data_IF_639446019376
#
_entry.id   IF_639446019376
#
_cell.length_a   1.000
_cell.length_b   1.000
_cell.length_c   1.000
_cell.angle_alpha   90.00
_cell.angle_beta   90.00
_cell.angle_gamma   90.00
#
_symmetry.space_group_name_H-M   'P 1'
#
loop_
_entity.id
_entity.type
_entity.pdbx_description
1 polymer ?
#
# COMPACT_ATOMS: atom_id res chain seq x y z
N UNK A 1 -15.20 15.00 -20.30
CA UNK A 1 -15.30 14.37 -18.77
C UNK A 1 -14.29 13.41 -17.81
N UNK A 2 -13.64 13.51 -17.63
CA UNK A 2 -12.06 12.76 -17.00
C UNK A 2 -13.14 11.88 -15.74
N UNK A 3 -13.50 11.38 -16.22
CA UNK A 3 -14.09 10.10 -14.87
C UNK A 3 -13.31 10.06 -14.35
N UNK A 4 -12.71 10.47 -13.05
CA UNK A 4 -11.79 9.76 -12.10
C UNK A 4 -12.60 8.54 -12.01
N UNK A 5 -11.81 7.50 -12.42
CA UNK A 5 -12.06 6.15 -11.73
C UNK A 5 -12.03 6.17 -10.45
N UNK A 6 -13.04 6.51 -10.00
CA UNK A 6 -13.04 6.34 -8.14
C UNK A 6 -12.03 5.69 -8.26
N UNK A 7 -11.19 5.47 -7.23
CA UNK A 7 -10.19 3.82 -7.07
C UNK A 7 -10.99 2.93 -5.74
N UNK A 8 -10.56 1.37 -5.88
CA UNK A 8 -11.32 0.84 -4.70
C UNK A 8 -10.83 1.66 -3.31
N UNK A 9 -10.19 3.03 -3.53
CA UNK A 9 -9.06 2.83 -2.36
C UNK A 9 -9.62 3.27 -1.00
N UNK A 10 -11.24 4.06 -1.26
CA UNK A 10 -11.80 4.60 0.30
C UNK A 10 -12.27 3.45 0.93
N UNK A 11 -12.87 2.56 0.35
CA UNK A 11 -13.43 1.31 1.72
C UNK A 11 -11.73 0.26 1.57
N UNK A 12 -10.91 0.43 1.05
CA UNK A 12 -10.06 -0.87 1.39
C UNK A 12 -9.34 0.08 2.59
N UNK A 13 -8.61 1.12 1.78
CA UNK A 13 -7.98 1.65 2.67
C UNK A 13 -8.13 1.39 4.46
N UNK A 14 -9.85 1.94 4.66
CA UNK A 14 -10.29 2.44 5.65
C UNK A 14 -10.33 0.49 6.27
N UNK A 15 -10.44 -0.22 6.09
CA UNK A 15 -10.18 -1.53 6.75
C UNK A 15 -8.79 -2.27 7.10
N UNK A 16 -7.99 -1.56 6.80
CA UNK A 16 -6.37 -1.31 6.51
C UNK A 16 -6.56 -1.66 8.25
N UNK A 17 -5.66 -2.66 8.47
CA UNK A 17 -4.77 -3.27 10.29
C UNK A 17 -3.38 -2.69 10.28
N UNK A 18 -3.12 -2.48 11.07
CA UNK A 18 -1.54 -2.20 11.63
C UNK A 18 -0.93 -3.06 12.60
N UNK A 19 0.15 -4.25 12.50
CA UNK A 19 0.50 -5.04 13.34
C UNK A 19 1.37 -4.66 14.49
N UNK A 20 1.33 -5.52 15.72
CA UNK A 20 2.69 -5.37 16.68
C UNK A 20 3.89 -4.78 15.96
N UNK A 21 4.15 -4.95 14.96
CA UNK A 21 5.32 -4.75 14.30
C UNK A 21 5.58 -3.60 13.42
N UNK A 22 4.47 -3.37 12.95
CA UNK A 22 4.22 -2.04 12.10
C UNK A 22 3.78 -2.57 10.54
N UNK A 23 3.29 -3.50 9.96
CA UNK A 23 3.21 -4.33 9.15
C UNK A 23 1.74 -4.17 8.96
N UNK A 24 1.10 -3.71 7.84
CA UNK A 24 -0.32 -3.53 7.65
C UNK A 24 -0.41 -4.84 6.93
N UNK A 25 -1.68 -5.34 6.85
CA UNK A 25 -2.93 -6.52 6.45
C UNK A 25 -4.26 -5.98 6.76
N UNK A 26 -4.82 -7.19 6.20
CA UNK A 26 -6.23 -7.11 5.83
C UNK A 26 -6.79 -8.45 6.68
N UNK A 27 -7.79 -8.50 7.23
CA UNK A 27 -9.05 -9.56 7.42
C UNK A 27 -9.75 -10.13 5.88
N UNK A 28 -9.89 -11.27 5.76
CA UNK A 28 -10.63 -12.06 5.08
C UNK A 28 -12.15 -11.14 5.45
N UNK A 29 -12.59 -11.51 6.47
CA UNK A 29 -13.86 -11.57 7.07
C UNK A 29 -14.36 -9.90 6.78
N UNK A 30 -13.64 -9.41 6.70
CA UNK A 30 -13.81 -7.57 6.16
C UNK A 30 -13.47 -7.44 4.81
N UNK A 31 -12.33 -7.93 3.93
CA UNK A 31 -11.83 -7.87 2.81
C UNK A 31 -12.91 -8.19 1.92
N UNK A 32 -13.60 -9.52 2.03
CA UNK A 32 -14.47 -10.13 0.82
C UNK A 32 -16.07 -9.42 0.47
N UNK A 33 -16.45 -8.93 2.01
CA UNK A 33 -17.54 -8.30 1.61
C UNK A 33 -17.58 -6.81 0.83
N UNK A 34 -16.50 -6.65 0.76
CA UNK A 34 -16.06 -5.37 -0.29
C UNK A 34 -15.81 -5.34 -1.33
N UNK A 35 -15.41 -6.57 -1.63
CA UNK A 35 -15.29 -7.40 -3.15
C UNK A 35 -17.02 -8.02 -3.32
N UNK A 36 -17.76 -8.09 -3.15
CA UNK A 36 -18.72 -8.41 -3.45
C UNK A 36 -19.37 -10.33 -3.06
N UNK A 37 -18.22 -10.79 -2.22
CA UNK A 37 -18.33 -11.74 -1.87
C UNK A 37 -19.14 -11.92 -0.79
N UNK A 38 -20.63 -12.07 -0.60
CA UNK A 38 -21.45 -12.19 0.74
C UNK A 38 -21.13 -13.29 1.40
N UNK A 39 -20.98 -14.45 0.64
CA UNK A 39 -21.19 -16.34 1.42
C UNK A 39 -19.16 -16.46 1.37
N UNK A 40 -19.11 -16.69 2.43
CA UNK A 40 -17.91 -17.04 2.99
C UNK A 40 -17.17 -18.49 1.94
N UNK A 41 -17.81 -19.12 1.41
CA UNK A 41 -17.88 -20.15 0.77
C UNK A 41 -17.17 -20.30 -0.56
N UNK A 42 -18.23 -18.89 -1.11
CA UNK A 42 -17.60 -18.17 -2.68
C UNK A 42 -16.36 -17.51 -1.96
N UNK A 43 -15.89 -16.76 -1.06
CA UNK A 43 -14.94 -16.35 -0.77
C UNK A 43 -13.52 -16.94 -1.00
N UNK A 44 -13.69 -18.34 0.21
CA UNK A 44 -12.67 -19.73 0.05
C UNK A 44 -12.14 -19.56 -1.35
N UNK A 45 -13.32 -20.19 -2.34
CA UNK A 45 -12.71 -20.00 -3.54
C UNK A 45 -11.93 -19.38 -4.38
N UNK A 46 -12.25 -18.13 -4.51
CA UNK A 46 -11.61 -16.65 -4.86
C UNK A 46 -10.25 -16.45 -4.05
N UNK A 47 -10.18 -16.81 -2.80
CA UNK A 47 -8.78 -16.92 -2.33
C UNK A 47 -7.95 -18.21 -2.69
N UNK A 48 -8.62 -19.20 -3.01
CA UNK A 48 -7.89 -20.04 -3.57
C UNK A 48 -7.28 -20.06 -4.27
N UNK A 49 -8.21 -19.33 -5.23
CA UNK A 49 -7.19 -18.87 -6.53
C UNK A 49 -6.52 -18.23 -6.82
N UNK A 50 -6.49 -16.51 -6.04
CA UNK A 50 -5.49 -15.87 -5.77
C UNK A 50 -3.92 -16.51 -4.98
N UNK A 51 -4.13 -17.66 -4.00
CA UNK A 51 -3.09 -17.95 -3.61
C UNK A 51 -2.22 -19.23 -4.49
N UNK A 52 -3.17 -19.55 -5.67
CA UNK A 52 -2.63 -20.42 -6.62
C UNK A 52 -1.63 -19.48 -7.86
N UNK A 53 -2.15 -18.47 -7.97
CA UNK A 53 -1.51 -17.76 -8.21
C UNK A 53 -0.48 -17.10 -8.14
N UNK A 54 -0.20 -16.49 -6.93
CA UNK A 54 0.88 -16.00 -5.80
C UNK A 54 1.70 -17.32 -6.11
N UNK A 55 1.82 -18.59 -5.84
CA UNK A 55 2.47 -19.47 -6.11
C UNK A 55 2.77 -19.38 -7.22
N UNK A 56 1.89 -19.34 -8.01
CA UNK A 56 2.63 -19.75 -9.77
C UNK A 56 3.43 -18.59 -10.19
N UNK A 57 3.47 -17.48 -9.55
CA UNK A 57 4.19 -16.29 -9.80
C UNK A 57 5.50 -15.91 -8.95
N UNK A 58 5.97 -17.78 -8.49
CA UNK A 58 7.33 -17.92 -7.47
C UNK A 58 7.07 -17.44 -6.33
N UNK A 59 5.92 -16.75 -5.61
CA UNK A 59 5.83 -16.15 -4.41
C UNK A 59 5.63 -16.87 -3.31
N UNK A 60 6.12 -17.13 -2.07
CA UNK A 60 5.95 -17.46 -1.00
C UNK A 60 4.24 -17.30 -0.47
N UNK A 61 3.22 -18.26 -0.58
CA UNK A 61 2.20 -17.74 -0.32
C UNK A 61 1.85 -17.68 1.15
N UNK A 62 2.71 -18.35 2.11
CA UNK A 62 2.66 -18.15 3.76
C UNK A 62 3.18 -17.02 3.80
N UNK A 63 3.89 -16.06 3.07
CA UNK A 63 3.97 -14.43 3.34
C UNK A 63 2.95 -13.95 3.16
N UNK A 64 1.87 -13.41 2.58
CA UNK A 64 0.89 -13.48 1.85
C UNK A 64 -0.71 -13.76 2.56
N UNK A 65 -0.56 -14.71 2.74
CA UNK A 65 -2.14 -15.25 2.99
C UNK A 65 -1.68 -15.96 4.23
N UNK A 66 -2.18 -15.50 5.37
CA UNK A 66 -1.67 -16.29 6.53
C UNK A 66 -3.04 -16.62 7.47
N UNK A 67 -3.49 -17.97 7.53
CA UNK A 67 -4.35 -18.36 8.07
C UNK A 67 -4.69 -18.36 9.51
N UNK A 68 -5.70 -17.21 9.56
CA UNK A 68 -6.23 -16.92 11.02
C UNK A 68 -7.64 -17.70 11.43
N UNK A 69 -7.80 -18.56 12.38
CA UNK A 69 -9.14 -19.01 12.57
C UNK A 69 -8.93 -18.38 14.32
N UNK A 70 -10.14 -18.28 14.22
CA UNK A 70 -10.92 -17.57 15.72
C UNK A 70 -11.91 -18.87 16.11
N UNK A 71 -11.77 -19.03 17.29
CA UNK A 71 -13.09 -20.18 18.20
C UNK A 71 -13.89 -18.94 18.44
N UNK A 72 -15.13 -19.57 18.24
CA UNK A 72 -16.60 -18.59 18.55
C UNK A 72 -17.30 -19.09 19.20
N UNK A 73 -17.66 -18.77 20.54
CA UNK A 73 -18.95 -19.49 20.79
C UNK A 73 -20.30 -19.48 20.01
N UNK A 74 -20.95 -20.55 20.05
CA UNK A 74 -22.62 -20.27 18.96
C UNK A 74 -23.23 -21.14 20.29
N UNK A 75 -24.70 -20.41 20.45
CA UNK A 75 -25.47 -20.92 21.46
C UNK A 75 -25.17 -22.05 22.40
N UNK A 76 -25.74 -22.29 23.55
CA UNK A 76 -25.70 -24.11 24.37
C UNK A 76 -24.38 -24.27 24.46
N UNK A 77 -22.99 -23.86 24.70
CA UNK A 77 -22.01 -24.61 25.02
C UNK A 77 -20.90 -25.17 23.71
N UNK A 78 -21.25 -24.90 22.32
CA UNK A 78 -20.71 -25.09 21.38
C UNK A 78 -19.66 -24.48 21.13
N UNK A 79 -18.29 -24.58 20.75
CA UNK A 79 -17.83 -23.80 20.18
C UNK A 79 -17.17 -23.92 18.44
N UNK A 80 -17.16 -23.28 18.03
CA UNK A 80 -16.88 -23.41 16.04
C UNK A 80 -15.46 -22.49 15.91
N UNK A 81 -14.76 -23.25 15.32
CA UNK A 81 -13.41 -22.64 14.42
C UNK A 81 -14.12 -22.02 13.28
N UNK A 82 -14.06 -20.40 13.14
CA UNK A 82 -14.15 -19.40 12.24
C UNK A 82 -12.66 -19.05 11.54
N UNK A 83 -12.67 -20.26 10.15
CA UNK A 83 -11.57 -20.22 9.31
C UNK A 83 -11.59 -18.76 9.25
N UNK A 84 -10.39 -17.80 9.00
CA UNK A 84 -10.21 -16.55 7.96
C UNK A 84 -8.65 -16.24 7.61
N UNK A 85 -8.41 -15.25 7.16
CA UNK A 85 -6.83 -14.93 6.57
C UNK A 85 -7.01 -13.59 7.17
N UNK A 86 -5.36 -13.37 7.27
CA UNK A 86 -4.55 -12.46 7.08
C UNK A 86 -4.26 -12.15 6.13
N UNK A 87 -4.55 -11.05 4.94
CA UNK A 87 -3.31 -10.45 3.46
C UNK A 87 -2.63 -9.20 3.89
N UNK A 88 -1.21 -9.64 3.10
CA UNK A 88 -0.91 -8.45 3.11
C UNK A 88 -1.23 -7.48 1.62
N UNK A 89 -1.21 -6.17 1.55
CA UNK A 89 -1.83 -5.68 0.24
C UNK A 89 -1.32 -6.43 -0.98
N UNK A 90 -0.05 -7.07 -1.34
CA UNK A 90 0.11 -8.03 -2.50
C UNK A 90 -1.42 -8.79 -2.81
N UNK A 91 -1.35 -10.31 -1.55
CA UNK A 91 -2.54 -10.55 -1.48
C UNK A 91 -3.88 -10.38 -1.79
N UNK A 92 -4.17 -9.19 -1.20
CA UNK A 92 -5.68 -8.33 -1.61
C UNK A 92 -5.71 -7.76 -3.14
N UNK A 93 -4.79 -7.50 -3.90
CA UNK A 93 -4.80 -7.30 -5.12
C UNK A 93 -4.63 -8.46 -6.20
N UNK A 94 -4.01 -9.63 -5.61
CA UNK A 94 -4.25 -10.80 -6.38
C UNK A 94 -5.81 -11.36 -6.40
N UNK A 95 -6.34 -11.75 -5.03
CA UNK A 95 -7.91 -11.50 -4.83
C UNK A 95 -8.54 -10.87 -5.53
N UNK A 96 -8.90 -9.68 -5.93
CA UNK A 96 -8.80 -8.75 -7.00
C UNK A 96 -8.80 -8.98 -8.04
N UNK A 97 -7.87 -9.42 -8.66
CA UNK A 97 -7.71 -9.51 -10.05
C UNK A 97 -8.22 -11.17 -10.49
N UNK A 98 -7.97 -12.05 -9.57
CA UNK A 98 -8.73 -13.32 -9.40
C UNK A 98 -9.95 -13.37 -9.44
N UNK A 99 -10.87 -12.37 -9.09
CA UNK A 99 -12.16 -12.38 -8.75
C UNK A 99 -13.27 -12.75 -9.59
N UNK A 100 -14.81 -12.73 -9.70
CA UNK A 100 -15.48 -13.17 -10.33
C UNK A 100 -15.95 -11.66 -11.55
N UNK A 101 -15.33 -11.25 -12.43
CA UNK A 101 -15.60 -10.23 -13.51
C UNK A 101 -17.57 -9.85 -13.26
N UNK A 102 -18.17 -10.63 -13.41
CA UNK A 102 -19.63 -10.52 -13.11
C UNK A 102 -19.99 -9.30 -11.93
N UNK A 103 -18.88 -8.95 -11.00
CA UNK A 103 -19.41 -8.37 -9.84
C UNK A 103 -18.77 -6.93 -10.36
N UNK A 104 -19.24 -6.31 -9.85
CA UNK A 104 -18.91 -4.88 -10.09
C UNK A 104 -17.85 -4.32 -9.39
N UNK A 105 -17.50 -4.50 -8.61
CA UNK A 105 -16.54 -4.26 -7.07
C UNK A 105 -15.24 -4.53 -8.15
N UNK A 106 -15.29 -6.06 -8.40
CA UNK A 106 -14.04 -6.80 -9.47
C UNK A 106 -13.85 -6.27 -10.15
N UNK A 107 -15.05 -5.92 -10.97
CA UNK A 107 -14.61 -5.07 -12.47
C UNK A 107 -13.86 -3.64 -12.65
N UNK A 108 -14.35 -3.02 -11.29
CA UNK A 108 -13.70 -1.77 -10.98
C UNK A 108 -12.06 -1.65 -10.53
N UNK A 109 -12.08 -2.84 -9.87
CA UNK A 109 -10.37 -3.18 -9.36
C UNK A 109 -9.73 -3.66 -10.68
N UNK A 110 -9.95 -4.63 -11.49
CA UNK A 110 -9.52 -5.20 -12.75
C UNK A 110 -9.07 -3.45 -13.58
N UNK A 111 -10.13 -2.71 -13.93
CA UNK A 111 -10.28 -1.67 -14.33
C UNK A 111 -8.76 -1.03 -13.67
N UNK A 112 -8.89 -0.33 -12.68
CA UNK A 112 -7.84 -0.07 -11.88
C UNK A 112 -6.53 -0.42 -12.21
N UNK A 113 -6.30 -1.47 -12.30
CA UNK A 113 -5.27 -2.30 -12.79
C UNK A 113 -4.94 -2.03 -13.94
N UNK A 114 -5.48 -2.26 -15.24
CA UNK A 114 -5.30 -1.80 -16.16
C UNK A 114 -4.31 -0.23 -16.26
N UNK A 115 -5.57 0.92 -15.74
CA UNK A 115 -5.35 1.86 -15.65
C UNK A 115 -3.75 1.95 -15.15
N UNK A 116 -3.83 1.68 -13.98
CA UNK A 116 -1.91 2.38 -13.02
C UNK A 116 -1.07 1.26 -13.94
N UNK A 117 -1.00 0.37 -14.68
CA UNK A 117 -0.32 -0.62 -15.11
C UNK A 117 0.04 0.26 -16.32
N UNK A 118 -0.81 1.09 -16.64
CA UNK A 118 -0.55 1.82 -18.12
C UNK A 118 0.38 3.20 -17.85
N UNK A 119 -0.37 3.69 -16.52
CA UNK A 119 0.79 5.00 -15.71
C UNK A 119 1.96 4.55 -15.53
N UNK A 120 2.28 3.28 -15.18
CA UNK A 120 3.67 2.95 -15.14
C UNK A 120 4.53 2.70 -16.03
N UNK A 121 3.71 1.78 -16.96
CA UNK A 121 4.42 1.90 -18.70
C UNK A 121 5.19 3.13 -19.04
N UNK A 122 4.00 3.81 -19.25
CA UNK A 122 4.37 5.44 -19.61
C UNK A 122 5.65 5.90 -18.79
N UNK A 123 5.20 6.24 -17.39
CA UNK A 123 6.14 6.73 -16.58
C UNK A 123 7.25 6.13 -16.73
N UNK A 124 7.68 4.83 -16.54
CA UNK A 124 9.16 4.11 -17.32
C UNK A 124 9.79 4.95 -18.60
N UNK A 125 8.86 5.16 -19.54
CA UNK A 125 9.56 5.67 -21.02
C UNK A 125 9.56 6.94 -20.78
N UNK A 126 9.39 7.64 -19.64
CA UNK A 126 9.83 8.92 -19.42
C UNK A 126 11.57 9.35 -19.84
N UNK A 127 12.07 10.21 -20.07
CA UNK A 127 13.23 10.74 -20.05
C UNK A 127 13.65 10.94 -17.69
N UNK A 128 14.65 10.72 -18.17
CA UNK A 128 14.93 10.49 -16.40
C UNK A 128 14.85 12.29 -15.89
N UNK A 129 15.35 13.16 -16.56
CA UNK A 129 14.65 14.68 -16.30
C UNK A 129 13.60 14.89 -15.75
N UNK A 130 12.07 14.31 -16.62
CA UNK A 130 11.13 14.16 -16.65
C UNK A 130 10.42 13.37 -15.02
N UNK A 131 10.97 12.40 -15.03
CA UNK A 131 10.71 11.23 -13.84
C UNK A 131 11.00 12.34 -12.90
N UNK A 132 12.36 12.65 -12.99
CA UNK A 132 13.17 13.67 -11.73
C UNK A 132 12.34 15.08 -11.05
N UNK A 133 11.91 15.47 -12.51
CA UNK A 133 10.67 16.63 -11.74
C UNK A 133 9.67 16.20 -10.95
N UNK A 134 8.94 15.14 -11.66
CA UNK A 134 7.38 14.50 -11.00
C UNK A 134 7.48 14.27 -9.62
N UNK A 135 8.67 13.32 -9.36
CA UNK A 135 8.96 12.73 -7.86
C UNK A 135 8.76 14.24 -7.14
N UNK A 136 10.18 15.10 -7.25
CA UNK A 136 10.12 16.07 -6.78
C UNK A 136 8.91 16.74 -6.32
N UNK A 137 7.71 16.43 -7.46
CA UNK A 137 6.59 17.75 -7.21
C UNK A 137 5.89 16.73 -6.09
N UNK A 138 5.97 15.39 -5.99
CA UNK A 138 5.09 14.65 -5.06
C UNK A 138 6.03 14.47 -4.10
N UNK A 139 7.11 14.61 -3.68
CA UNK A 139 7.99 14.19 -2.30
C UNK A 139 7.44 15.81 -1.89
N UNK A 140 7.65 17.39 -2.86
CA UNK A 140 7.24 18.35 -2.15
C UNK A 140 5.46 18.23 -1.70
N UNK A 141 5.06 17.48 -2.55
CA UNK A 141 3.22 17.61 -1.72
C UNK A 141 2.69 16.87 -0.44
N UNK A 142 3.78 15.60 -0.92
CA UNK A 142 4.28 14.97 0.66
C UNK A 142 4.81 16.11 2.39
N UNK A 143 5.73 16.85 1.55
CA UNK A 143 6.55 17.35 3.10
C UNK A 143 5.40 18.55 3.27
N UNK A 144 4.70 18.99 2.30
CA UNK A 144 3.46 19.93 2.91
C UNK A 144 2.38 19.39 3.60
N UNK A 145 2.06 18.33 2.98
CA UNK A 145 0.70 17.16 4.49
C UNK A 145 1.64 16.96 5.76
N UNK A 146 2.87 16.43 5.72
CA UNK A 146 3.87 16.33 6.91
C UNK A 146 3.84 17.40 7.78
N UNK A 147 4.09 18.54 6.75
CA UNK A 147 4.24 19.80 7.84
C UNK A 147 2.88 20.49 8.43
N UNK A 148 1.79 19.98 7.52
CA UNK A 148 0.41 20.12 7.85
C UNK A 148 0.59 19.70 9.01
N UNK A 149 0.64 18.44 9.15
CA UNK A 149 0.11 16.78 10.21
C UNK A 149 0.90 17.64 11.60
N UNK A 150 2.52 17.71 11.31
CA UNK A 150 3.36 18.05 12.28
C UNK A 150 3.00 19.14 13.40
N UNK A 151 2.29 20.84 12.41
CA UNK A 151 1.84 21.73 12.81
C UNK A 151 0.96 21.06 13.68
N UNK A 152 -0.16 20.32 13.45
CA UNK A 152 -1.23 20.15 14.06
C UNK A 152 -1.16 18.96 15.12
N UNK A 153 0.26 18.38 15.18
CA UNK A 153 0.64 18.46 16.55
C UNK A 153 1.30 18.67 17.51
N UNK A 154 1.18 20.22 17.04
CA UNK A 154 1.79 21.19 18.08
C UNK A 154 3.40 20.81 17.85
N UNK A 155 3.77 20.61 16.83
CA UNK A 155 5.41 21.27 16.54
C UNK A 155 5.53 22.85 15.96
N UNK A 156 6.52 23.35 16.51
CA UNK A 156 6.89 24.41 16.58
C UNK A 156 7.83 24.56 15.91
N UNK A 157 8.79 23.98 15.80
CA UNK A 157 10.51 23.91 15.71
C UNK A 157 10.75 23.38 14.29
N UNK A 158 10.44 23.45 12.98
CA UNK A 158 10.48 22.66 11.69
C UNK A 158 11.22 22.81 11.49
N UNK A 159 12.56 23.90 11.26
CA UNK A 159 13.86 23.15 11.19
C UNK A 159 14.45 22.20 11.71
N UNK A 160 14.71 22.47 12.92
CA UNK A 160 14.51 20.42 13.78
C UNK A 160 13.65 19.73 13.38
N UNK A 161 12.84 19.60 13.51
CA UNK A 161 11.98 18.31 13.38
C UNK A 161 12.34 18.21 11.34
N UNK A 162 12.35 18.45 10.37
CA UNK A 162 12.86 18.37 9.42
C UNK A 162 14.28 17.33 9.39
N UNK A 163 15.43 18.14 10.03
CA UNK A 163 16.39 18.05 10.22
C UNK A 163 16.64 16.53 10.79
N UNK A 164 15.41 16.15 11.94
CA UNK A 164 15.65 14.47 12.44
C UNK A 164 15.53 13.72 11.45
N UNK A 165 14.10 14.26 10.63
CA UNK A 165 13.64 13.06 9.62
C UNK A 165 15.05 12.92 9.05
N UNK A 166 15.83 13.88 8.07
CA UNK A 166 17.10 13.27 7.72
C UNK A 166 18.24 12.68 8.41
N UNK A 167 18.33 13.21 9.25
CA UNK A 167 18.85 12.17 10.62
C UNK A 167 18.26 10.43 11.24
N UNK A 168 17.03 10.40 10.58
CA UNK A 168 16.66 9.45 10.55
C UNK A 168 16.55 8.34 9.54
N UNK A 169 16.62 9.09 8.81
CA UNK A 169 16.26 8.73 7.00
C UNK A 169 18.06 8.04 6.51
N UNK A 170 18.90 8.94 6.90
CA UNK A 170 20.15 9.14 6.96
C UNK A 170 21.58 8.95 7.71
N UNK A 171 21.33 8.83 8.80
CA UNK A 171 22.01 8.96 10.29
C UNK A 171 23.35 10.14 10.71
N UNK A 172 22.55 11.04 9.40
CA UNK A 172 23.24 12.46 9.67
C UNK A 172 22.15 13.48 9.41
N UNK A 173 22.66 14.82 9.58
CA UNK A 173 22.22 15.69 8.95
C UNK A 173 22.06 16.59 8.05
N UNK A 174 21.01 16.95 7.50
CA UNK A 174 21.07 17.87 6.12
C UNK A 174 22.10 17.78 5.46
N UNK A 175 22.82 19.15 6.68
CA UNK A 175 24.16 19.45 6.22
C UNK A 175 25.19 19.05 5.84
N UNK A 176 25.06 17.64 6.58
CA UNK A 176 26.31 16.77 6.20
C UNK A 176 26.35 15.91 4.95
N UNK A 177 24.75 15.84 4.91
CA UNK A 177 24.21 15.24 3.69
C UNK A 177 24.79 15.32 2.00
N UNK A 178 24.33 17.24 2.02
CA UNK A 178 24.75 18.16 0.90
C UNK A 178 26.12 17.68 0.70
N UNK A 179 26.72 18.07 1.98
CA UNK A 179 28.40 18.36 1.60
C UNK A 179 28.99 16.92 1.22
N UNK A 180 28.75 15.70 1.74
CA UNK A 180 29.33 14.30 1.59
C UNK A 180 29.12 13.68 -0.02
N UNK A 181 27.37 14.17 -0.27
CA UNK A 181 26.96 14.05 -1.57
C UNK A 181 27.54 15.18 -2.66
N UNK A 182 28.03 15.81 -2.21
CA UNK A 182 28.95 16.96 -3.05
C UNK A 182 27.17 17.84 -4.25
N UNK A 183 26.18 17.80 -3.35
CA UNK A 183 25.02 18.91 -3.76
C UNK A 183 24.65 19.93 -3.12
N UNK A 184 24.04 21.13 -4.06
CA UNK A 184 23.30 22.08 -3.50
C UNK A 184 22.37 22.00 -2.84
N UNK A 185 22.10 23.41 -1.88
CA UNK A 185 21.55 22.89 -0.83
C UNK A 185 19.70 22.95 -1.41
N UNK A 186 18.60 21.53 -0.80
CA UNK A 186 17.56 21.82 -2.08
C UNK A 186 17.72 20.91 -2.89
N UNK A 187 18.66 20.33 -3.23
CA UNK A 187 19.27 19.61 -4.78
C UNK A 187 18.73 18.10 -4.12
N UNK A 188 18.79 17.92 -2.52
CA UNK A 188 18.50 16.34 -2.28
C UNK A 188 17.53 15.54 -2.47
N UNK A 189 16.22 16.04 -2.66
CA UNK A 189 15.48 15.78 -3.56
C UNK A 189 15.11 14.83 -4.63
N UNK A 190 16.55 16.04 -5.77
CA UNK A 190 16.25 15.49 -7.27
C UNK A 190 17.34 14.39 -7.07
N UNK A 191 18.07 13.87 -6.18
CA UNK A 191 18.73 12.92 -5.97
C UNK A 191 19.05 11.76 -5.17
N UNK A 192 18.16 11.53 -4.45
CA UNK A 192 16.93 10.59 -3.38
C UNK A 192 16.83 9.12 -4.21
N UNK A 193 16.58 8.76 -5.15
CA UNK A 193 16.36 7.95 -6.02
C UNK A 193 17.93 7.92 -6.61
N UNK A 194 18.78 8.46 -7.02
CA UNK A 194 20.03 7.57 -7.71
C UNK A 194 21.16 7.50 -6.63
N UNK A 195 21.48 6.17 -6.48
CA UNK A 195 22.48 5.73 -5.50
C UNK A 195 23.79 5.58 -6.83
N UNK A 196 24.13 6.92 -6.81
CA UNK A 196 25.00 6.93 -7.84
C UNK A 196 26.47 7.57 -6.62
N UNK A 197 27.43 6.14 -6.46
CA UNK A 197 28.71 6.27 -5.59
C UNK A 197 29.84 6.74 -6.90
#
# INVERSE_FOLDING_TARGET
>A
MTNEITAPHKDFESIKKIDENGVEYWTGRELMPLLGYEKWQNAEEVISRAARACINSGQAVDNHFTKSGKMVQIGSNTVREVRDYKFDRYACYLIAQNGDPRKSEIAIAQTYFAIQTRRQEIFEQLPDTAKRVMIRQEVTDQNKKLFKTAKGAGVTKFGLFNDAGYKGLYGMPLSDIEQKKGIKKGELLDRSGSTGY
#
